data_IF_490222213984
#
_entry.id   IF_490222213984
#
_cell.length_a   1.000
_cell.length_b   1.000
_cell.length_c   1.000
_cell.angle_alpha   90.00
_cell.angle_beta   90.00
_cell.angle_gamma   90.00
#
_symmetry.space_group_name_H-M   'P 1'
#
loop_
_entity.id
_entity.type
_entity.pdbx_description
1 polymer ?
#
# COMPACT_ATOMS: atom_id res chain seq x y z
N UNK A 1 10.12 -62.91 4.85
CA UNK A 1 11.22 -62.00 4.99
C UNK A 1 11.33 -61.64 5.71
N UNK A 2 11.96 -61.23 6.80
CA UNK A 2 11.57 -59.98 8.10
C UNK A 2 12.09 -58.97 7.48
N UNK A 3 11.43 -57.45 7.88
CA UNK A 3 11.73 -55.92 7.60
C UNK A 3 12.80 -55.56 7.64
N UNK A 4 13.77 -56.70 9.08
CA UNK A 4 14.69 -56.02 9.18
C UNK A 4 15.76 -55.80 7.88
N UNK A 5 15.47 -57.04 7.03
CA UNK A 5 17.08 -57.21 5.98
C UNK A 5 16.98 -56.13 4.85
N UNK A 6 15.78 -55.33 4.86
CA UNK A 6 16.11 -54.50 3.90
C UNK A 6 16.30 -53.21 4.24
N UNK A 7 16.33 -53.08 5.84
CA UNK A 7 17.13 -51.56 6.39
C UNK A 7 18.26 -51.31 6.27
N UNK A 8 19.28 -52.52 6.26
CA UNK A 8 20.50 -52.81 6.38
C UNK A 8 21.04 -52.98 4.97
N UNK A 9 20.11 -53.25 3.73
CA UNK A 9 20.51 -52.81 2.34
C UNK A 9 20.49 -51.55 2.03
N UNK A 10 19.65 -50.39 2.40
CA UNK A 10 19.37 -49.14 2.38
C UNK A 10 20.55 -47.96 2.90
N UNK A 11 21.14 -48.97 4.11
CA UNK A 11 22.35 -47.93 4.30
C UNK A 11 23.58 -48.30 3.98
N UNK A 12 23.87 -49.04 3.33
CA UNK A 12 25.04 -48.89 2.19
C UNK A 12 25.10 -48.79 1.32
N UNK A 13 23.78 -47.84 0.70
CA UNK A 13 24.01 -47.27 -0.77
C UNK A 13 23.76 -45.74 -0.25
N UNK A 14 23.96 -45.25 0.89
CA UNK A 14 24.80 -43.81 1.32
C UNK A 14 23.37 -43.05 1.17
N UNK A 15 22.02 -43.03 1.08
CA UNK A 15 20.76 -42.60 0.86
C UNK A 15 20.95 -41.87 2.30
N UNK A 16 21.33 -40.33 2.27
CA UNK A 16 21.06 -40.09 3.48
C UNK A 16 19.91 -39.43 3.07
N UNK A 17 18.25 -40.05 4.05
CA UNK A 17 17.05 -39.33 4.20
C UNK A 17 17.46 -37.91 4.83
N UNK A 18 17.66 -37.04 3.77
CA UNK A 18 17.26 -35.62 3.88
C UNK A 18 16.32 -35.41 4.77
N UNK A 19 16.00 -35.40 6.23
CA UNK A 19 15.20 -34.61 7.02
C UNK A 19 14.85 -32.96 6.37
N UNK A 20 13.72 -33.30 5.35
CA UNK A 20 12.75 -32.67 5.18
C UNK A 20 12.80 -31.53 6.26
N UNK A 21 13.38 -30.15 6.69
CA UNK A 21 12.97 -28.79 7.79
C UNK A 21 11.58 -28.70 7.89
N UNK A 22 11.05 -28.60 9.01
CA UNK A 22 9.45 -28.98 9.17
C UNK A 22 9.74 -27.48 9.07
N UNK A 23 10.01 -26.33 8.62
CA UNK A 23 9.75 -25.10 7.78
C UNK A 23 9.26 -25.40 6.70
N UNK A 24 9.88 -26.25 5.70
CA UNK A 24 9.62 -26.20 4.36
C UNK A 24 7.90 -27.14 4.39
N UNK A 25 7.39 -28.05 5.62
CA UNK A 25 6.22 -28.52 5.38
C UNK A 25 5.26 -27.82 5.80
N UNK A 26 5.63 -26.69 6.57
CA UNK A 26 4.91 -24.86 7.18
C UNK A 26 4.47 -23.87 6.11
N UNK A 27 5.40 -24.09 4.82
CA UNK A 27 5.14 -24.02 3.96
C UNK A 27 3.91 -23.90 2.43
N UNK A 28 4.13 -25.27 2.63
CA UNK A 28 3.22 -26.28 1.13
C UNK A 28 1.64 -26.13 1.73
N UNK A 29 1.07 -25.20 1.00
CA UNK A 29 -0.35 -24.84 0.59
C UNK A 29 -0.98 -26.10 -0.47
N UNK A 30 -1.73 -27.33 -0.03
CA UNK A 30 -2.23 -27.96 -1.16
C UNK A 30 -2.56 -27.09 -2.15
N UNK A 31 -2.34 -27.70 -3.07
CA UNK A 31 -2.38 -27.06 -4.47
C UNK A 31 -2.11 -25.48 -4.62
N UNK A 32 -0.89 -25.56 -3.86
CA UNK A 32 -0.31 -24.46 -4.15
C UNK A 32 -0.26 -23.77 -5.77
N UNK A 33 -0.20 -24.84 -6.53
CA UNK A 33 0.00 -24.44 -8.20
C UNK A 33 -1.22 -24.02 -9.04
N UNK A 34 -2.57 -24.32 -8.25
CA UNK A 34 -3.77 -24.22 -8.26
C UNK A 34 -4.09 -22.49 -8.03
N UNK A 35 -3.56 -21.90 -6.95
CA UNK A 35 -3.55 -20.30 -6.27
C UNK A 35 -2.73 -19.77 -7.14
N UNK A 36 -1.96 -20.19 -8.20
CA UNK A 36 -1.49 -18.41 -9.01
C UNK A 36 -2.27 -18.50 -10.24
N UNK A 37 -3.33 -16.90 -9.89
CA UNK A 37 -4.22 -16.34 -11.15
C UNK A 37 -3.55 -16.65 -12.44
N UNK A 38 -3.95 -16.84 -13.49
CA UNK A 38 -3.28 -17.22 -14.52
C UNK A 38 -4.02 -15.46 -15.67
N UNK A 39 -4.82 -15.01 -14.73
CA UNK A 39 -5.60 -13.72 -15.23
C UNK A 39 -4.43 -12.25 -14.34
N UNK A 40 -3.76 -11.77 -14.88
CA UNK A 40 -2.98 -10.46 -14.05
C UNK A 40 -3.25 -8.98 -15.30
N UNK A 41 -4.25 -8.83 -14.94
CA UNK A 41 -4.54 -7.46 -15.69
C UNK A 41 -3.43 -6.48 -15.71
N UNK A 42 -2.50 -6.36 -14.44
CA UNK A 42 -1.43 -5.02 -14.80
C UNK A 42 -0.30 -5.94 -15.42
N UNK A 43 -0.34 -6.89 -16.10
CA UNK A 43 1.00 -7.34 -16.68
C UNK A 43 -0.11 -7.53 -18.90
N UNK A 44 -1.02 -6.86 -18.38
CA UNK A 44 -2.05 -7.02 -20.09
C UNK A 44 -1.63 -6.17 -20.55
N UNK A 45 -2.22 -5.95 -22.02
CA UNK A 45 -2.60 -4.76 -23.13
C UNK A 45 -3.63 -3.97 -22.34
N UNK A 46 -3.80 -2.85 -22.34
CA UNK A 46 -5.20 -1.61 -22.24
C UNK A 46 -4.92 -0.09 -21.46
N UNK A 47 -5.85 0.56 -21.06
CA UNK A 47 -5.60 1.65 -20.66
C UNK A 47 -5.08 1.93 -18.89
N UNK A 48 -4.85 0.90 -18.50
CA UNK A 48 -3.99 0.78 -17.08
C UNK A 48 -2.64 1.03 -17.74
N UNK A 49 -2.10 0.07 -18.60
CA UNK A 49 -0.62 0.07 -19.08
C UNK A 49 -0.07 1.65 -19.73
N UNK A 50 -1.23 2.70 -20.17
CA UNK A 50 -0.67 4.18 -20.31
C UNK A 50 -0.66 5.20 -18.62
N UNK A 51 -1.63 4.57 -17.87
CA UNK A 51 -1.28 5.40 -16.25
C UNK A 51 -0.35 4.67 -15.55
N UNK A 52 0.45 3.10 -15.86
CA UNK A 52 1.22 2.51 -15.18
C UNK A 52 2.41 3.59 -15.83
N UNK A 53 2.25 3.89 -16.69
CA UNK A 53 4.05 4.08 -17.80
C UNK A 53 4.80 5.53 -16.77
N UNK A 54 3.53 6.23 -16.21
CA UNK A 54 3.75 7.08 -15.40
C UNK A 54 3.68 7.20 -13.91
N UNK A 55 3.87 5.66 -13.78
CA UNK A 55 3.93 5.66 -12.48
C UNK A 55 5.45 4.86 -12.35
N UNK A 56 5.81 3.91 -13.44
CA UNK A 56 6.80 3.24 -13.39
C UNK A 56 8.15 3.52 -13.26
N UNK A 57 8.32 4.63 -13.81
CA UNK A 57 10.08 5.16 -13.80
C UNK A 57 10.13 5.77 -11.79
N UNK A 58 9.80 6.09 -11.39
CA UNK A 58 9.55 6.80 -10.02
C UNK A 58 8.75 6.30 -9.19
N UNK A 59 8.30 5.10 -9.02
CA UNK A 59 8.18 3.89 -8.26
C UNK A 59 8.42 3.17 -7.50
N UNK A 60 8.33 2.82 -6.29
CA UNK A 60 8.49 1.11 -5.84
C UNK A 60 7.47 0.52 -5.57
N UNK A 61 6.12 1.29 -5.70
CA UNK A 61 4.79 0.50 -6.27
C UNK A 61 4.54 -0.14 -7.05
N UNK A 62 4.88 -1.65 -6.80
CA UNK A 62 4.55 -2.92 -8.13
C UNK A 62 3.74 -2.65 -9.02
N UNK A 63 3.44 -3.35 -10.13
CA UNK A 63 2.52 -2.62 -10.70
C UNK A 63 1.02 -3.51 -10.56
N UNK A 64 0.92 -4.65 -9.90
CA UNK A 64 -0.06 -5.30 -9.09
C UNK A 64 -0.82 -4.45 -8.46
N UNK A 65 0.00 -3.68 -7.06
CA UNK A 65 -0.47 -2.87 -6.39
C UNK A 65 -0.84 -1.27 -7.24
N UNK A 66 0.02 -1.06 -7.73
CA UNK A 66 -0.68 0.32 -8.99
C UNK A 66 -1.99 -0.03 -9.44
N UNK A 67 -2.56 -0.94 -9.88
CA UNK A 67 -3.00 -1.42 -10.22
C UNK A 67 -4.93 -1.63 -8.96
N UNK A 68 -4.16 -2.10 -8.31
CA UNK A 68 -5.56 -1.93 -6.56
C UNK A 68 -5.75 0.04 -6.75
N UNK A 69 -4.75 0.64 -6.67
CA UNK A 69 -4.54 1.91 -6.64
C UNK A 69 -5.70 2.89 -8.04
N UNK A 70 -5.47 2.19 -9.10
CA UNK A 70 -6.15 2.74 -10.27
C UNK A 70 -7.62 2.28 -10.31
N UNK A 71 -7.88 0.98 -9.93
CA UNK A 71 -9.24 -0.29 -10.00
C UNK A 71 -10.27 0.86 -8.70
N UNK A 72 -9.67 1.55 -7.88
CA UNK A 72 -10.43 1.97 -6.43
C UNK A 72 -10.87 3.03 -6.81
N UNK A 73 -9.31 3.77 -7.26
CA UNK A 73 -9.37 5.26 -7.34
C UNK A 73 -11.06 5.92 -8.66
N UNK A 74 -10.65 4.86 -9.78
CA UNK A 74 -11.50 4.69 -10.57
C UNK A 74 -13.49 4.94 -9.77
N UNK A 75 -13.73 3.99 -9.01
CA UNK A 75 -14.95 4.04 -7.91
C UNK A 75 -15.17 5.26 -7.12
N UNK A 76 -13.79 5.84 -6.63
CA UNK A 76 -14.26 6.90 -5.82
C UNK A 76 -14.55 8.49 -6.17
N UNK A 77 -14.19 8.27 -7.86
CA UNK A 77 -14.84 9.04 -8.75
C UNK A 77 -16.45 9.43 -8.42
N UNK A 78 -16.78 8.51 -8.42
CA UNK A 78 -18.56 8.61 -7.86
C UNK A 78 -18.57 9.23 -6.18
N UNK A 79 -17.54 9.22 -5.43
CA UNK A 79 -17.97 9.35 -4.32
C UNK A 79 -17.10 11.12 -3.84
N UNK A 80 -18.47 11.64 -2.95
CA UNK A 80 -17.94 13.36 -2.71
C UNK A 80 -16.34 13.44 -1.68
N UNK A 81 -15.72 14.39 -2.00
CA UNK A 81 -14.40 14.69 -1.41
C UNK A 81 -13.30 14.63 -2.75
N UNK A 82 -12.11 14.93 -1.89
CA UNK A 82 -11.15 14.84 -2.75
C UNK A 82 -10.00 13.41 -2.70
N UNK A 83 -8.85 13.07 -3.58
CA UNK A 83 -8.21 12.23 -3.25
C UNK A 83 -6.79 12.38 -2.59
N UNK A 84 -6.25 11.66 -1.29
CA UNK A 84 -4.85 12.17 -0.80
C UNK A 84 -4.61 11.32 -1.00
N UNK A 85 -3.24 11.34 -0.70
CA UNK A 85 -1.66 10.71 -1.40
C UNK A 85 -0.74 11.06 -0.04
N UNK A 86 -0.45 10.22 0.71
CA UNK A 86 0.37 10.37 2.36
C UNK A 86 1.44 9.71 1.83
N UNK A 87 2.65 9.68 1.63
CA UNK A 87 3.65 9.11 1.65
C UNK A 87 4.32 9.67 0.03
N UNK A 88 4.51 10.35 -0.72
CA UNK A 88 4.89 10.46 -2.25
C UNK A 88 6.19 10.30 -2.70
N UNK A 89 7.10 10.15 -2.12
CA UNK A 89 8.58 9.67 -2.63
C UNK A 89 9.14 10.81 -3.66
N UNK A 90 8.86 10.08 -4.60
CA UNK A 90 9.37 10.48 -6.33
C UNK A 90 8.45 10.84 -7.23
N UNK A 91 6.89 10.70 -6.85
CA UNK A 91 6.41 11.09 -7.29
C UNK A 91 5.32 9.63 -8.23
N UNK A 92 5.77 8.88 -8.51
CA UNK A 92 5.71 7.83 -9.19
C UNK A 92 3.90 7.44 -9.31
N UNK A 93 3.59 6.96 -8.48
CA UNK A 93 1.66 6.64 -7.79
C UNK A 93 1.19 8.18 -8.16
N UNK A 94 1.73 9.40 -7.67
CA UNK A 94 0.76 10.49 -7.53
C UNK A 94 0.73 10.61 -8.87
N UNK A 95 1.48 10.52 -10.22
CA UNK A 95 1.54 11.11 -11.34
C UNK A 95 0.61 10.31 -12.14
N UNK A 96 0.60 9.04 -11.83
CA UNK A 96 -0.35 7.84 -12.29
C UNK A 96 -1.69 8.67 -11.74
N UNK A 97 -2.08 8.92 -10.25
CA UNK A 97 -3.22 9.04 -9.89
C UNK A 97 -3.84 10.58 -10.43
N UNK A 98 -3.23 11.63 -10.83
CA UNK A 98 -3.17 12.58 -11.15
C UNK A 98 -3.71 12.69 -12.26
N UNK A 99 -3.20 11.96 -13.23
CA UNK A 99 -3.47 11.76 -14.88
C UNK A 99 -4.56 11.00 -15.30
N UNK A 100 -4.85 10.06 -14.43
CA UNK A 100 -6.58 9.49 -14.07
C UNK A 100 -7.73 10.29 -13.58
N UNK A 101 -7.26 11.19 -13.19
CA UNK A 101 -8.32 12.34 -12.15
C UNK A 101 -8.44 12.99 -13.57
N UNK A 102 -7.21 13.84 -13.94
CA UNK A 102 -7.06 14.33 -14.54
C UNK A 102 -7.96 14.26 -16.09
N UNK A 103 -8.25 13.12 -16.42
CA UNK A 103 -8.93 12.57 -17.82
C UNK A 103 -10.14 11.90 -17.15
N UNK A 104 -10.22 11.42 -16.09
CA UNK A 104 -12.09 11.20 -16.05
C UNK A 104 -12.79 11.98 -14.83
N UNK A 105 -12.41 12.36 -13.84
CA UNK A 105 -12.82 13.51 -12.71
C UNK A 105 -12.22 14.86 -12.49
N UNK A 106 -11.82 15.53 -13.97
CA UNK A 106 -11.35 16.67 -13.55
C UNK A 106 -11.48 17.82 -12.63
N UNK A 107 -13.03 17.28 -11.80
CA UNK A 107 -13.27 17.97 -10.61
C UNK A 107 -12.82 17.81 -9.35
N UNK A 108 -12.00 16.67 -9.13
CA UNK A 108 -11.55 16.26 -8.37
C UNK A 108 -9.68 16.70 -7.71
N UNK A 109 -9.58 17.84 -6.23
CA UNK A 109 -8.02 17.65 -6.72
C UNK A 109 -7.55 16.62 -6.03
N UNK A 110 -5.85 16.52 -6.18
CA UNK A 110 -4.96 15.27 -5.43
C UNK A 110 -4.37 15.82 -4.42
N UNK A 111 -4.34 15.60 -2.94
CA UNK A 111 -3.33 16.20 -1.99
C UNK A 111 -2.22 15.45 -2.09
N UNK A 112 -1.09 15.88 -1.99
CA UNK A 112 0.12 15.01 -1.91
C UNK A 112 0.96 15.54 -0.36
N UNK A 113 1.18 14.73 0.31
CA UNK A 113 1.50 15.09 1.47
C UNK A 113 3.17 14.20 1.90
N UNK A 114 3.97 14.83 1.44
CA UNK A 114 5.39 14.55 2.33
C UNK A 114 6.23 15.53 2.96
N UNK A 115 7.71 14.89 3.38
CA UNK A 115 8.06 16.00 3.50
C UNK A 115 9.45 15.89 3.17
N UNK A 116 9.28 15.60 2.02
CA UNK A 116 10.70 15.64 0.54
C UNK A 116 11.91 15.61 1.05
N UNK A 117 12.19 14.84 2.31
CA UNK A 117 13.04 14.69 2.81
C UNK A 117 13.73 13.70 3.44
N UNK A 118 12.73 12.93 3.31
CA UNK A 118 12.79 11.39 3.99
C UNK A 118 12.27 11.18 4.89
N UNK A 119 12.31 10.31 5.45
CA UNK A 119 11.81 9.55 6.78
C UNK A 119 12.05 10.49 7.74
N UNK A 120 10.77 10.63 8.82
CA UNK A 120 10.88 11.92 10.07
C UNK A 120 11.70 10.51 11.07
N UNK A 121 11.69 10.60 12.78
CA UNK A 121 11.91 10.13 13.84
C UNK A 121 11.00 8.94 13.56
N UNK A 122 11.82 7.75 13.72
CA UNK A 122 11.01 6.40 14.11
C UNK A 122 10.66 5.56 15.28
N UNK A 123 9.81 5.10 15.80
CA UNK A 123 9.89 4.03 16.83
C UNK A 123 11.00 2.57 16.54
N UNK A 124 12.11 2.37 16.77
CA UNK A 124 13.02 1.26 16.66
C UNK A 124 12.09 -0.23 17.45
N UNK A 125 11.22 0.23 18.12
CA UNK A 125 10.82 -0.89 18.74
C UNK A 125 9.43 -1.67 17.82
N UNK A 126 9.31 -0.60 16.80
CA UNK A 126 7.86 -1.04 15.90
C UNK A 126 8.45 -0.85 14.67
N UNK A 127 9.38 0.09 14.63
CA UNK A 127 9.50 0.34 13.16
C UNK A 127 11.09 -0.31 12.66
N UNK A 128 10.97 -0.53 11.23
CA UNK A 128 12.52 -0.84 10.49
C UNK A 128 13.01 0.04 9.52
N UNK A 129 12.50 0.92 9.62
CA UNK A 129 13.10 1.99 9.17
C UNK A 129 13.47 3.36 10.10
N UNK A 130 14.28 4.01 9.06
CA UNK A 130 15.17 5.01 10.23
C UNK A 130 14.84 6.00 9.40
N UNK A 131 15.38 7.40 10.48
CA UNK A 131 15.39 8.39 9.87
C UNK A 131 16.36 8.48 8.47
N UNK A 132 15.73 9.58 7.62
CA UNK A 132 16.27 9.88 6.25
C UNK A 132 16.78 8.74 5.57
N UNK A 133 15.30 7.52 5.98
CA UNK A 133 15.34 6.68 4.92
C UNK A 133 14.79 7.65 3.74
N UNK A 134 14.63 6.81 2.37
CA UNK A 134 14.17 7.77 1.20
C UNK A 134 14.59 9.65 1.10
N UNK A 135 15.20 9.73 1.87
CA UNK A 135 15.64 11.46 1.54
C UNK A 135 16.21 11.52 0.28
N UNK A 136 15.98 10.63 -0.86
CA UNK A 136 16.90 11.27 -2.41
C UNK A 136 15.22 11.45 -3.28
N UNK A 137 14.68 12.29 -2.67
CA UNK A 137 13.65 13.00 -3.34
C UNK A 137 13.39 14.47 -3.28
N UNK A 138 12.94 15.19 -3.65
CA UNK A 138 12.96 17.12 -3.51
C UNK A 138 11.54 17.53 -3.87
N UNK A 139 10.80 18.18 -3.52
CA UNK A 139 9.51 19.16 -3.97
C UNK A 139 9.14 19.33 -5.73
N UNK A 140 10.52 20.02 -5.51
CA UNK A 140 10.80 20.69 -7.03
C UNK A 140 10.92 19.70 -8.20
N UNK A 141 11.05 18.75 -7.69
CA UNK A 141 11.66 17.61 -8.90
C UNK A 141 10.42 16.51 -9.35
N UNK A 142 9.81 16.57 -7.70
CA UNK A 142 8.34 15.69 -7.80
C UNK A 142 7.13 16.46 -8.42
N UNK A 143 7.17 18.04 -7.98
CA UNK A 143 5.64 18.67 -8.62
C UNK A 143 6.33 18.83 -10.11
N UNK A 144 7.57 19.23 -10.95
CA UNK A 144 7.82 18.91 -12.23
C UNK A 144 7.35 17.71 -12.80
N UNK A 145 7.55 16.74 -12.40
CA UNK A 145 7.32 15.17 -12.86
C UNK A 145 6.03 15.21 -13.07
N UNK A 146 4.99 15.01 -11.48
CA UNK A 146 3.80 14.50 -11.48
C UNK A 146 3.17 15.59 -12.29
N UNK A 147 3.16 16.43 -12.40
CA UNK A 147 2.49 17.97 -13.21
C UNK A 147 1.09 18.41 -12.87
N UNK A 148 0.29 18.74 -14.05
CA UNK A 148 -1.42 18.77 -13.54
C UNK A 148 -1.03 19.91 -12.97
N UNK A 149 -0.98 20.96 -12.72
CA UNK A 149 -0.80 22.30 -12.47
C UNK A 149 -1.72 22.33 -10.99
N UNK A 150 -3.08 23.06 -11.39
CA UNK A 150 -3.38 23.32 -10.07
C UNK A 150 -4.87 22.03 -9.38
N UNK A 151 -4.39 21.05 -10.45
CA UNK A 151 -5.66 19.92 -9.68
C UNK A 151 -4.39 18.73 -8.58
N UNK A 152 -3.10 19.25 -8.71
CA UNK A 152 -2.21 19.21 -7.44
C UNK A 152 -1.83 19.50 -6.66
N UNK A 153 -1.96 19.63 -5.12
CA UNK A 153 -1.96 20.40 -4.24
C UNK A 153 -0.70 19.48 -3.09
N UNK A 154 0.50 19.92 -3.53
CA UNK A 154 1.24 19.84 -2.69
C UNK A 154 1.43 20.59 -1.40
N UNK A 155 1.53 19.21 -0.06
CA UNK A 155 1.61 20.19 1.19
C UNK A 155 3.07 19.51 1.65
N UNK A 156 4.50 20.01 1.56
CA UNK A 156 5.46 19.53 2.25
C UNK A 156 5.68 19.75 4.31
N UNK A 157 5.98 18.68 4.31
CA UNK A 157 5.76 18.65 5.77
C UNK A 157 5.75 17.37 6.66
N UNK A 158 6.13 17.52 7.76
CA UNK A 158 5.52 16.56 8.49
C UNK A 158 3.96 16.03 8.82
N UNK A 159 3.76 14.61 9.23
CA UNK A 159 2.32 14.44 9.54
C UNK A 159 2.65 14.28 10.98
N UNK A 160 1.58 15.07 11.58
CA UNK A 160 0.42 15.38 10.99
C UNK A 160 0.05 17.19 10.94
N UNK A 161 1.22 17.29 10.43
CA UNK A 161 1.52 18.91 10.43
C UNK A 161 0.92 19.33 8.98
N UNK A 162 1.54 19.01 8.27
CA UNK A 162 1.27 19.37 6.90
C UNK A 162 -0.58 19.25 6.76
N UNK A 163 -1.30 18.36 7.20
CA UNK A 163 -2.69 18.67 7.31
C UNK A 163 -3.39 19.85 8.13
N UNK A 164 -2.58 20.85 8.60
CA UNK A 164 -3.48 22.07 8.95
C UNK A 164 -3.65 22.83 7.72
N UNK A 165 -5.50 23.14 8.35
CA UNK A 165 -6.20 24.18 7.16
C UNK A 165 -6.62 23.53 6.73
N UNK A 166 -6.55 21.73 6.19
CA UNK A 166 -7.69 21.07 5.96
C UNK A 166 -8.97 20.29 6.72
N UNK A 167 -9.44 20.78 7.82
CA UNK A 167 -10.19 20.37 8.93
C UNK A 167 -11.66 20.34 7.92
N UNK A 168 -12.20 21.07 6.96
CA UNK A 168 -13.15 20.98 6.68
C UNK A 168 -13.52 20.12 5.49
N UNK A 169 -11.89 20.04 4.30
CA UNK A 169 -11.82 18.90 3.62
C UNK A 169 -12.32 17.66 3.70
N UNK A 170 -13.47 16.72 2.95
CA UNK A 170 -14.11 15.87 2.46
C UNK A 170 -13.02 14.95 1.43
N UNK A 171 -13.08 13.79 1.73
CA UNK A 171 -11.79 12.53 1.41
C UNK A 171 -12.55 11.60 0.79
N UNK A 172 -12.48 11.49 -0.89
CA UNK A 172 -13.15 9.83 -1.09
C UNK A 172 -12.29 8.84 -1.26
N UNK A 173 -11.07 9.21 -1.23
CA UNK A 173 -9.88 8.12 -1.53
C UNK A 173 -8.32 8.68 -0.66
N UNK A 174 -7.90 7.89 -0.10
CA UNK A 174 -6.99 8.02 0.61
C UNK A 174 -5.65 6.93 0.25
N UNK A 175 -4.77 7.01 -0.47
CA UNK A 175 -3.44 6.24 -0.30
C UNK A 175 -2.39 6.75 1.00
N UNK A 176 -2.01 5.80 1.66
CA UNK A 176 -1.26 5.40 2.72
C UNK A 176 -0.04 5.10 2.30
N UNK A 177 1.37 5.66 2.42
CA UNK A 177 2.17 4.76 1.95
C UNK A 177 3.62 6.01 2.99
N UNK A 178 3.52 5.68 4.36
CA UNK A 178 4.26 6.06 5.01
C UNK A 178 5.23 5.29 6.23
N UNK A 179 4.87 4.03 5.44
CA UNK A 179 5.85 2.86 6.22
C UNK A 179 5.96 2.50 7.67
N UNK A 180 5.77 3.66 8.61
CA UNK A 180 5.90 3.50 10.15
C UNK A 180 4.88 3.62 10.72
N UNK A 181 4.87 3.20 11.88
CA UNK A 181 3.05 3.33 12.96
C UNK A 181 3.23 4.10 13.22
N UNK A 182 3.74 5.27 13.76
CA UNK A 182 3.29 6.75 14.05
C UNK A 182 2.40 7.37 13.23
N UNK A 183 3.06 7.67 11.78
CA UNK A 183 2.77 8.48 10.55
C UNK A 183 1.46 7.77 10.32
N UNK A 184 1.42 6.65 9.84
CA UNK A 184 0.02 5.79 9.87
C UNK A 184 -0.91 6.24 10.82
N UNK A 185 -1.08 6.05 12.00
CA UNK A 185 -1.63 6.45 13.01
C UNK A 185 -1.96 7.86 13.05
N UNK A 186 -1.41 9.35 12.84
CA UNK A 186 -1.42 10.69 12.26
C UNK A 186 -2.26 10.37 10.87
N UNK A 187 -1.97 9.50 10.33
CA UNK A 187 -2.97 9.80 9.22
C UNK A 187 -4.30 9.21 9.09
N UNK A 188 -4.31 8.13 9.70
CA UNK A 188 -5.80 7.39 10.22
C UNK A 188 -6.55 8.77 11.11
N UNK A 189 -6.20 9.00 12.03
CA UNK A 189 -6.71 9.96 12.96
C UNK A 189 -7.10 11.38 12.92
N UNK A 190 -6.93 11.90 11.42
CA UNK A 190 -7.03 13.03 10.79
C UNK A 190 -7.86 12.49 9.13
N UNK A 191 -7.77 11.62 8.56
CA UNK A 191 -8.23 11.41 7.48
C UNK A 191 -9.50 10.28 7.28
N UNK A 192 -9.84 9.35 8.78
CA UNK A 192 -10.69 8.59 8.91
C UNK A 192 -11.95 9.15 9.22
N UNK A 193 -12.18 10.63 10.49
CA UNK A 193 -13.17 11.20 10.68
C UNK A 193 -13.99 11.88 8.99
N UNK A 194 -12.84 11.93 7.90
CA UNK A 194 -13.05 13.04 6.97
C UNK A 194 -13.31 12.41 5.78
N UNK A 195 -13.19 10.98 5.71
CA UNK A 195 -13.91 10.05 4.59
C UNK A 195 -14.90 9.71 4.51
N UNK A 196 -15.58 10.48 3.72
CA UNK A 196 -16.98 10.15 2.92
C UNK A 196 -17.26 8.82 2.72
N UNK A 197 -18.86 8.63 3.23
CA UNK A 197 -19.42 6.80 3.59
C UNK A 197 -18.88 6.46 1.73
N UNK A 198 -18.82 5.17 1.82
CA UNK A 198 -18.43 4.25 0.71
C UNK A 198 -16.79 4.92 0.33
N UNK A 199 -16.14 5.72 0.82
CA UNK A 199 -14.71 6.06 0.47
C UNK A 199 -14.02 5.19 0.91
N UNK A 200 -12.62 4.80 0.59
CA UNK A 200 -11.59 4.08 0.70
C UNK A 200 -10.74 4.70 1.37
N UNK A 201 -9.55 3.95 2.12
CA UNK A 201 -8.55 4.08 2.17
C UNK A 201 -7.89 2.63 2.21
N UNK A 202 -6.53 2.98 1.35
CA UNK A 202 -5.65 1.78 1.11
C UNK A 202 -4.02 1.87 1.67
N UNK A 203 -3.47 1.25 2.61
CA UNK A 203 -2.65 1.21 3.33
C UNK A 203 -1.50 0.22 2.51
N UNK A 204 -0.83 0.90 1.98
CA UNK A 204 0.69 0.23 0.64
C UNK A 204 1.13 -1.20 1.67
N UNK A 205 1.70 -0.81 2.93
CA UNK A 205 2.20 -1.28 3.74
C UNK A 205 2.55 -2.42 4.59
N UNK A 206 0.60 -2.83 4.78
CA UNK A 206 0.12 -3.60 5.61
C UNK A 206 0.72 -5.21 5.59
N UNK A 207 0.82 -5.50 4.57
CA UNK A 207 1.38 -6.70 4.69
C UNK A 207 2.90 -7.09 4.64
N UNK A 208 3.93 -6.32 4.35
CA UNK A 208 5.31 -6.21 4.12
C UNK A 208 5.81 -6.57 5.51
N UNK A 209 6.89 -6.89 5.66
CA UNK A 209 7.89 -7.14 6.90
C UNK A 209 8.92 -6.29 7.08
N UNK A 210 8.96 -5.54 5.83
CA UNK A 210 9.75 -4.45 6.26
C UNK A 210 9.12 -3.36 7.27
N UNK A 211 7.57 -3.53 7.14
CA UNK A 211 6.67 -2.51 7.89
C UNK A 211 5.84 -2.79 8.97
N UNK A 212 6.69 -3.25 10.14
CA UNK A 212 5.95 -4.32 10.90
C UNK A 212 4.67 -3.19 11.55
N UNK A 213 5.51 -2.01 11.79
CA UNK A 213 4.76 -0.65 12.15
C UNK A 213 3.39 -0.27 11.81
N UNK A 214 3.76 -0.14 10.32
CA UNK A 214 2.20 0.10 9.79
C UNK A 214 1.36 -1.06 9.84
N UNK A 215 1.29 -2.22 9.76
CA UNK A 215 0.19 -3.22 10.34
C UNK A 215 -0.32 -2.69 11.45
N UNK A 216 0.53 -2.70 12.59
CA UNK A 216 0.38 -2.39 14.35
C UNK A 216 -0.36 -1.36 13.85
N UNK A 217 0.05 -0.24 13.47
CA UNK A 217 -1.21 0.45 13.76
C UNK A 217 -2.32 0.80 13.11
N UNK A 218 -2.74 0.19 12.08
CA UNK A 218 -4.04 -0.12 11.27
C UNK A 218 -4.44 -1.01 12.18
N UNK A 219 -4.23 -1.75 12.75
CA UNK A 219 -4.90 -3.53 13.68
C UNK A 219 -5.42 -2.47 15.07
N UNK A 220 -4.45 -1.66 15.36
CA UNK A 220 -4.71 -0.72 16.58
C UNK A 220 -5.98 0.27 16.53
N UNK A 221 -5.89 0.90 15.32
CA UNK A 221 -6.60 1.81 15.19
C UNK A 221 -8.14 1.01 14.95
N UNK A 222 -8.01 0.09 14.03
CA UNK A 222 -9.37 -0.30 13.72
C UNK A 222 -10.05 -1.57 14.81
N UNK A 223 -9.31 -1.95 16.12
CA UNK A 223 -9.79 -2.64 17.08
C UNK A 223 -11.09 -1.81 17.11
N UNK A 224 -12.14 -2.87 17.23
CA UNK A 224 -13.18 -2.49 18.29
C UNK A 224 -14.53 -1.72 17.21
N UNK A 225 -13.79 -0.88 15.78
CA UNK A 225 -14.40 -0.84 15.03
C UNK A 225 -15.59 -1.40 13.94
N UNK A 226 -16.47 -1.26 13.59
CA UNK A 226 -17.25 -2.24 12.43
C UNK A 226 -16.69 -2.42 11.50
N UNK A 227 -15.40 -1.35 10.99
CA UNK A 227 -14.85 -1.66 9.52
C UNK A 227 -13.94 -2.34 10.03
N UNK A 228 -12.92 -3.23 9.28
CA UNK A 228 -11.93 -4.34 9.04
C UNK A 228 -11.12 -3.76 8.14
N UNK A 229 -9.54 -3.78 8.07
CA UNK A 229 -8.93 -3.69 6.90
C UNK A 229 -9.01 -5.41 6.27
N UNK A 230 -9.01 -5.04 4.95
CA UNK A 230 -9.33 -6.22 4.09
C UNK A 230 -7.66 -6.74 3.56
N UNK A 231 -6.98 -7.57 3.94
CA UNK A 231 -5.61 -7.65 2.97
C UNK A 231 -5.65 -8.47 2.00
N UNK A 232 -5.01 -7.46 1.07
CA UNK A 232 -4.90 -8.09 -0.62
C UNK A 232 -3.67 -9.21 -0.60
N UNK A 233 -3.56 -10.00 -1.50
CA UNK A 233 -2.74 -10.96 -1.92
C UNK A 233 -1.26 -10.15 -2.63
N UNK A 234 -1.89 -8.78 -2.80
CA UNK A 234 -0.47 -7.33 -3.07
C UNK A 234 0.51 -7.07 -1.88
N UNK A 235 -0.01 -7.46 -0.47
CA UNK A 235 0.26 -7.16 0.69
C UNK A 235 -0.32 -5.57 0.94
N UNK A 236 -0.87 -4.96 0.49
CA UNK A 236 -1.65 -3.77 0.54
C UNK A 236 -2.99 -4.55 1.44
N UNK A 237 -3.42 -3.09 2.30
CA UNK A 237 -5.29 -3.59 3.15
C UNK A 237 -5.49 -2.27 2.71
N UNK A 238 -6.80 -2.84 2.59
CA UNK A 238 -8.35 -1.88 2.18
C UNK A 238 -9.10 -1.69 3.34
N UNK A 239 -9.79 -0.31 3.57
CA UNK A 239 -10.71 -0.35 4.47
C UNK A 239 -12.15 0.58 3.69
N UNK A 240 -13.16 0.31 3.55
CA UNK A 240 -14.23 0.98 3.39
C UNK A 240 -14.97 1.72 4.21
N UNK A 241 -15.06 3.02 4.49
CA UNK A 241 -16.49 3.42 4.99
C UNK A 241 -17.93 3.10 4.59
N UNK A 242 -17.69 2.08 5.55
CA UNK A 242 -19.19 1.74 5.00
C UNK A 242 -20.54 2.73 6.00
N UNK A 243 -21.36 2.33 5.55
CA UNK A 243 -22.76 3.17 6.04
C UNK A 243 -22.98 2.28 7.57
N UNK A 244 -23.19 3.72 8.70
CA UNK A 244 -23.23 3.12 9.94
C UNK A 244 -24.38 2.24 10.16
N UNK A 245 -24.88 1.47 10.11
CA UNK A 245 -26.30 1.19 10.47
C UNK A 245 -26.78 1.88 11.36
N UNK A 246 -28.09 2.40 11.09
CA UNK A 246 -28.93 3.25 12.01
C UNK A 246 -29.26 2.91 13.30
#
# INVERSE_FOLDING_TARGET
MSSRRLGRLLSKLGVKRGAASASARAAAVPDAHLYRPLFSPWFGEGEFQRYFAMAAPRTLVSADRCHVLYTLLEQAFHIEGNVWECGVYKGGTAAMMAALISDRCPAKRLFLFDTFEGMPETNAAKDRHRKGDFADTALESVAAYVGHGALCVFRKGFIPDSFAGLEAERIAFAHIDVDIYQSILDCLHFIWPRLSLGGFVVFDDYGFSSCPGARAAVDEFFLGKPCRPLCLPTGQAVVFKGVSAP
#
